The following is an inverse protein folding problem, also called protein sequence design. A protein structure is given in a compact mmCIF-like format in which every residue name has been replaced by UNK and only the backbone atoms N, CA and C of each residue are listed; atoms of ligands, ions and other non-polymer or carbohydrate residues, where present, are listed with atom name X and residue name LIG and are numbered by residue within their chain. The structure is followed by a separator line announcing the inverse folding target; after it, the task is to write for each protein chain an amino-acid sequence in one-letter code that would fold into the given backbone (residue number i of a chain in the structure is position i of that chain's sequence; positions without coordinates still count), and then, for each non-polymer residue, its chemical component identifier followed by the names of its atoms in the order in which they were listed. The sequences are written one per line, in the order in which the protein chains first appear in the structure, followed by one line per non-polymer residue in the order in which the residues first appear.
data_IF_806666187859
#
_entry.id   IF_806666187859
#
_cell.length_a   1.000
_cell.length_b   1.000
_cell.length_c   1.000
_cell.angle_alpha   90.00
_cell.angle_beta   90.00
_cell.angle_gamma   90.00
#
_symmetry.space_group_name_H-M   'P 1'
#
loop_
_entity.id
_entity.type
_entity.pdbx_description
1 polymer ?
#
# COMPACT_ATOMS: atom_id res chain seq x y z
N UNK A 1 -8.82 13.26 6.58
CA UNK A 1 -8.37 12.76 5.59
C UNK A 1 -7.17 11.49 5.88
N UNK A 2 -8.01 10.19 6.52
CA UNK A 2 -7.01 9.06 7.43
C UNK A 2 -6.16 8.12 6.05
N UNK A 3 -4.94 8.53 5.50
CA UNK A 3 -3.83 8.07 4.45
C UNK A 3 -2.51 7.85 5.38
N UNK A 4 -2.43 7.03 5.10
CA UNK A 4 -0.42 6.80 5.36
C UNK A 4 0.03 6.80 3.92
N UNK A 5 1.45 7.14 4.01
CA UNK A 5 2.17 7.39 5.25
C UNK A 5 2.02 8.77 5.46
N UNK A 6 2.61 9.04 6.82
CA UNK A 6 2.44 10.48 7.24
C UNK A 6 4.37 10.78 8.13
N UNK A 7 4.52 12.01 7.73
CA UNK A 7 6.03 12.47 8.30
C UNK A 7 5.43 13.25 9.21
N UNK A 8 6.27 13.53 10.78
CA UNK A 8 5.54 14.53 11.80
C UNK A 8 7.33 14.61 12.32
N UNK A 9 7.10 16.12 12.70
CA UNK A 9 8.06 16.55 13.32
C UNK A 9 8.38 17.60 14.21
N UNK A 10 8.29 17.74 15.80
CA UNK A 10 7.53 18.38 16.13
C UNK A 10 5.99 19.03 15.70
N UNK A 11 5.83 20.13 15.38
CA UNK A 11 4.59 20.88 14.75
C UNK A 11 4.49 20.36 13.52
N UNK A 12 5.26 20.07 12.95
CA UNK A 12 5.50 19.95 11.72
C UNK A 12 4.82 18.61 10.58
N UNK A 13 3.86 18.87 10.18
CA UNK A 13 3.07 17.58 9.49
C UNK A 13 3.45 17.42 7.97
N UNK A 14 3.86 16.70 7.40
CA UNK A 14 4.16 16.08 5.76
C UNK A 14 3.02 14.97 5.48
N UNK A 15 2.65 14.80 4.60
CA UNK A 15 1.88 13.96 3.71
C UNK A 15 2.39 13.60 2.22
N UNK A 16 2.20 12.93 1.58
CA UNK A 16 2.66 12.86 0.23
C UNK A 16 3.95 12.11 0.54
N UNK A 17 3.86 10.35 -0.23
CA UNK A 17 5.28 9.87 0.44
C UNK A 17 6.37 10.39 -0.75
N UNK A 18 5.92 10.80 -2.01
CA UNK A 18 7.17 12.00 -2.83
C UNK A 18 7.68 12.76 -1.90
N UNK A 19 6.19 13.44 -1.66
CA UNK A 19 7.08 14.86 -0.91
C UNK A 19 8.28 14.48 0.40
N UNK A 20 7.93 13.77 1.21
CA UNK A 20 8.36 13.27 2.39
C UNK A 20 9.62 12.38 1.87
N UNK A 21 9.66 11.89 0.69
CA UNK A 21 11.22 11.37 -0.07
C UNK A 21 12.30 12.53 -0.16
N UNK A 22 11.64 13.87 -0.30
CA UNK A 22 12.79 14.66 -1.23
C UNK A 22 13.00 15.56 0.43
N UNK A 23 11.91 15.85 1.18
CA UNK A 23 12.20 16.37 2.31
C UNK A 23 13.43 15.36 3.27
N UNK A 24 13.30 14.02 3.00
CA UNK A 24 14.35 13.05 3.75
C UNK A 24 15.75 13.27 3.44
N UNK A 25 15.76 13.25 1.96
CA UNK A 25 16.99 13.44 1.24
C UNK A 25 17.73 14.78 1.60
N UNK A 26 16.59 15.88 1.30
CA UNK A 26 17.70 17.02 2.12
C UNK A 26 17.99 16.99 3.71
N UNK A 27 16.94 16.54 3.92
CA UNK A 27 17.53 16.54 5.80
C UNK A 27 18.31 15.79 6.32
N UNK A 28 18.82 14.47 5.60
CA UNK A 28 19.78 14.04 5.75
C UNK A 28 20.74 13.60 5.09
N UNK A 29 21.77 14.65 4.33
CA UNK A 29 22.22 14.78 3.60
C UNK A 29 22.54 13.49 2.56
N UNK A 30 21.43 12.71 1.99
CA UNK A 30 21.17 11.80 1.67
C UNK A 30 22.44 11.46 0.74
N UNK A 31 23.22 10.10 0.49
CA UNK A 31 24.02 10.25 -0.67
C UNK A 31 23.81 10.00 -1.84
N UNK A 32 24.65 10.45 -2.93
CA UNK A 32 24.13 10.97 -4.08
C UNK A 32 24.06 9.96 -5.05
N UNK A 33 24.13 8.80 -5.01
CA UNK A 33 23.51 7.50 -5.68
C UNK A 33 22.15 7.26 -5.34
N UNK A 34 21.49 7.65 -4.32
CA UNK A 34 20.00 7.41 -4.21
C UNK A 34 19.20 8.26 -4.36
N UNK A 35 19.83 10.03 -4.83
CA UNK A 35 18.99 10.53 -5.23
C UNK A 35 20.03 11.98 -5.42
N UNK A 36 20.57 11.86 -6.59
CA UNK A 36 21.78 12.51 -7.47
C UNK A 36 21.64 14.00 -7.03
N UNK A 37 23.04 15.03 -7.18
CA UNK A 37 22.52 16.01 -7.11
C UNK A 37 22.59 16.84 -8.20
N UNK A 38 22.94 15.72 -9.41
CA UNK A 38 22.92 16.91 -10.77
C UNK A 38 21.71 16.64 -11.52
N UNK A 39 21.59 18.07 -12.21
CA UNK A 39 20.71 18.43 -12.20
C UNK A 39 20.10 17.46 -13.39
N UNK A 40 20.12 16.72 -13.94
CA UNK A 40 19.63 15.91 -15.07
C UNK A 40 19.27 14.70 -14.49
N UNK A 41 20.29 14.26 -14.19
CA UNK A 41 20.30 12.65 -13.13
C UNK A 41 18.76 12.93 -12.11
N UNK A 42 19.00 13.97 -11.53
CA UNK A 42 17.49 14.25 -10.51
C UNK A 42 16.34 13.86 -11.36
N UNK A 43 16.45 15.54 -12.56
CA UNK A 43 15.33 15.31 -13.13
C UNK A 43 14.44 13.88 -13.95
N UNK A 44 15.63 13.18 -14.08
CA UNK A 44 15.13 11.90 -14.53
C UNK A 44 14.52 10.85 -13.59
N UNK A 45 14.78 11.19 -12.38
CA UNK A 45 14.04 10.40 -10.96
C UNK A 45 12.93 11.18 -10.55
N UNK A 46 12.85 12.34 -10.71
CA UNK A 46 11.86 13.17 -10.12
C UNK A 46 10.85 13.11 -11.43
N UNK A 47 10.76 12.95 -12.72
CA UNK A 47 9.82 12.20 -13.74
C UNK A 47 9.08 11.07 -13.46
N UNK A 48 9.94 10.07 -13.37
CA UNK A 48 9.86 8.51 -13.12
C UNK A 48 8.67 8.66 -11.56
N UNK A 49 9.09 9.38 -10.40
CA UNK A 49 8.46 9.34 -9.46
C UNK A 49 6.65 10.09 -9.59
N UNK A 50 6.99 11.40 -10.60
CA UNK A 50 5.83 11.73 -11.14
C UNK A 50 4.81 10.47 -11.40
N UNK A 51 5.33 10.39 -12.96
CA UNK A 51 5.29 9.41 -13.54
C UNK A 51 4.22 7.97 -13.01
N UNK A 52 5.15 6.91 -12.19
CA UNK A 52 4.47 5.96 -11.62
C UNK A 52 3.46 6.24 -10.51
N UNK A 53 3.02 7.26 -10.16
CA UNK A 53 1.97 8.09 -9.56
C UNK A 53 0.49 7.44 -10.33
N UNK A 54 0.68 7.40 -11.87
CA UNK A 54 -0.50 7.85 -12.82
C UNK A 54 -0.65 6.55 -13.48
N UNK A 55 0.65 5.75 -13.40
CA UNK A 55 1.12 4.70 -14.76
C UNK A 55 1.40 3.66 -13.96
N UNK A 56 2.15 2.90 -13.12
CA UNK A 56 2.94 1.80 -12.59
C UNK A 56 1.82 1.52 -11.28
N UNK A 57 1.78 2.82 -10.60
CA UNK A 57 0.66 2.32 -9.42
C UNK A 57 -0.49 2.11 -9.54
N UNK A 58 -1.25 2.43 -10.03
CA UNK A 58 -2.77 1.77 -10.21
C UNK A 58 -2.95 0.92 -11.08
N UNK A 59 -2.00 0.55 -11.68
CA UNK A 59 -2.47 -0.75 -12.42
C UNK A 59 -2.07 -1.92 -11.21
N UNK A 60 -0.25 -1.52 -10.90
CA UNK A 60 -0.17 -2.92 -9.64
C UNK A 60 -1.21 -2.72 -8.74
N UNK A 61 -2.14 -1.58 -7.93
CA UNK A 61 -3.30 -1.59 -7.37
C UNK A 61 -4.25 -2.60 -7.64
N UNK A 62 -4.44 -2.65 -8.77
CA UNK A 62 -5.41 -3.28 -9.84
C UNK A 62 -5.06 -4.83 -9.76
N UNK A 63 -3.93 -4.94 -9.97
CA UNK A 63 -3.98 -6.54 -10.04
C UNK A 63 -3.93 -7.04 -8.82
N UNK A 64 -3.25 -6.36 -7.15
CA UNK A 64 -3.43 -6.49 -5.76
C UNK A 64 -5.01 -6.83 -5.69
N UNK A 65 -5.68 -5.93 -6.03
CA UNK A 65 -7.06 -5.52 -5.83
C UNK A 65 -7.89 -6.82 -6.20
N UNK A 66 -7.62 -7.19 -7.44
CA UNK A 66 -8.42 -8.53 -8.42
C UNK A 66 -8.06 -9.82 -7.83
N UNK A 67 -6.82 -9.62 -7.80
CA UNK A 67 -6.32 -11.21 -7.50
C UNK A 67 -5.94 -11.36 -5.99
N UNK A 68 -5.89 -10.48 -5.10
CA UNK A 68 -5.65 -10.89 -3.97
C UNK A 68 -7.05 -10.58 -3.00
N UNK A 69 -7.45 -9.64 -3.02
CA UNK A 69 -8.91 -9.30 -2.24
C UNK A 69 -10.24 -9.65 -3.21
N UNK A 70 -10.57 -9.39 -4.33
CA UNK A 70 -11.74 -9.62 -5.02
C UNK A 70 -11.79 -11.30 -5.32
N UNK A 71 -10.43 -12.14 -5.66
CA UNK A 71 -10.34 -13.41 -5.68
C UNK A 71 -10.98 -14.68 -4.69
N UNK A 72 -11.51 -14.14 -3.65
CA UNK A 72 -11.74 -14.76 -2.74
C UNK A 72 -11.00 -15.84 -2.16
N UNK A 73 -9.70 -15.56 -2.86
CA UNK A 73 -8.57 -16.37 -2.20
C UNK A 73 -8.33 -16.75 -0.72
N UNK A 74 -7.95 -17.39 -0.20
CA UNK A 74 -7.86 -17.23 1.45
C UNK A 74 -6.11 -17.05 1.42
N UNK A 75 -5.37 -16.13 1.15
CA UNK A 75 -4.62 -15.01 1.12
C UNK A 75 -3.59 -15.99 2.42
N UNK A 76 -4.04 -15.78 3.09
CA UNK A 76 -3.59 -15.95 4.37
C UNK A 76 -3.57 -17.79 5.18
N UNK A 77 -4.25 -18.55 4.47
CA UNK A 77 -4.71 -19.70 5.11
C UNK A 77 -3.37 -20.64 4.02
N UNK A 78 -2.74 -21.40 4.93
CA UNK A 78 -1.22 -22.51 4.40
C UNK A 78 0.08 -20.72 4.10
N UNK A 79 -0.19 -20.42 4.63
CA UNK A 79 0.98 -18.79 4.62
C UNK A 79 1.20 -18.60 5.97
N UNK A 80 2.00 -19.41 6.50
CA UNK A 80 2.30 -19.58 8.58
C UNK A 80 2.83 -18.04 8.57
N UNK A 81 4.18 -17.58 7.57
CA UNK A 81 4.76 -16.49 7.47
C UNK A 81 3.65 -15.07 7.21
N UNK A 82 2.57 -14.84 6.41
CA UNK A 82 1.85 -14.48 6.32
C UNK A 82 0.60 -13.96 7.24
N UNK A 83 0.40 -15.19 7.91
CA UNK A 83 -0.47 -15.05 8.81
C UNK A 83 0.17 -14.35 10.06
N UNK A 84 1.45 -14.79 10.46
CA UNK A 84 1.99 -14.04 11.73
C UNK A 84 2.34 -13.25 11.31
N UNK A 85 2.50 -12.51 10.11
CA UNK A 85 2.55 -10.77 10.00
C UNK A 85 1.64 -10.21 9.99
N UNK A 86 0.49 -10.63 9.86
CA UNK A 86 -1.00 -9.80 10.32
C UNK A 86 -1.41 -9.83 11.76
N UNK A 87 -1.06 -11.36 12.21
CA UNK A 87 -1.14 -10.96 14.04
C UNK A 87 -0.31 -9.77 14.63
N UNK A 88 0.81 -9.64 14.07
CA UNK A 88 1.94 -8.78 14.77
C UNK A 88 1.05 -7.13 14.65
N UNK A 89 0.71 -7.51 13.21
CA UNK A 89 0.41 -5.93 12.52
C UNK A 89 -0.85 -5.50 13.44
N UNK A 90 -2.07 -6.81 13.67
CA UNK A 90 -3.35 -6.59 14.44
C UNK A 90 -2.83 -5.87 15.80
N UNK A 91 -1.85 -6.89 16.51
CA UNK A 91 -1.27 -6.28 17.93
C UNK A 91 -1.33 -4.99 18.21
N UNK A 92 0.15 -4.65 17.18
CA UNK A 92 0.43 -3.54 17.17
C UNK A 92 -0.12 -2.15 16.84
N UNK A 93 -1.34 -2.74 16.03
CA UNK A 93 -2.27 -1.56 15.41
C UNK A 93 -3.84 -1.55 17.05
N UNK A 94 -4.07 -2.36 17.35
CA UNK A 94 -5.24 -2.42 18.05
C UNK A 94 -6.51 -3.28 17.79
N UNK A 95 -7.33 -3.99 18.01
CA UNK A 95 -8.47 -4.38 17.25
C UNK A 95 -9.29 -3.42 16.76
N UNK A 96 -9.43 -2.48 16.83
CA UNK A 96 -10.48 -1.36 16.62
C UNK A 96 -9.80 -0.63 15.37
N UNK A 97 -8.94 -0.31 15.61
CA UNK A 97 -8.24 0.62 14.73
C UNK A 97 -7.43 -0.52 13.41
N UNK A 98 -7.30 -1.39 13.37
CA UNK A 98 -7.10 -2.37 12.37
C UNK A 98 -8.75 -2.78 11.71
N UNK A 99 -9.83 -3.45 12.64
CA UNK A 99 -11.15 -3.20 11.84
C UNK A 99 -11.48 -2.29 11.21
N UNK A 100 -11.79 -0.85 11.50
CA UNK A 100 -11.38 0.15 10.88
C UNK A 100 -10.98 0.65 9.61
N UNK A 101 -9.60 0.30 9.23
CA UNK A 101 -8.69 0.21 8.52
C UNK A 101 -8.64 -0.51 7.30
N UNK A 102 -10.12 -1.58 7.66
CA UNK A 102 -10.29 -2.58 7.01
C UNK A 102 -11.66 -2.85 6.34
N UNK A 103 -11.95 -1.88 6.95
CA UNK A 103 -13.89 -2.66 7.08
C UNK A 103 -14.24 -2.47 5.60
N UNK A 104 -13.55 -0.96 5.05
CA UNK A 104 -13.96 -0.75 3.49
C UNK A 104 -13.73 -2.28 2.29
N UNK A 105 -12.47 -2.84 2.74
CA UNK A 105 -11.93 -3.95 1.98
C UNK A 105 -12.76 -5.11 2.44
N UNK A 106 -12.86 -5.20 3.87
CA UNK A 106 -14.12 -6.42 4.06
C UNK A 106 -15.08 -6.41 3.63
N UNK A 107 -15.74 -5.01 3.66
CA UNK A 107 -17.16 -4.93 3.15
C UNK A 107 -17.33 -5.27 1.63
N UNK A 108 -16.48 -4.78 0.67
CA UNK A 108 -16.13 -4.86 -0.90
C UNK A 108 -15.80 -6.81 -0.75
N UNK A 109 -15.13 -6.82 -0.05
CA UNK A 109 -14.97 -8.63 -0.20
C UNK A 109 -16.22 -9.21 -0.22
N UNK A 110 -17.72 -9.21 1.02
CA UNK A 110 -18.29 -9.79 1.29
C UNK A 110 -19.72 -9.39 0.36
N UNK A 111 -19.59 -8.47 0.12
CA UNK A 111 -20.55 -8.09 -0.86
C UNK A 111 -20.42 -9.06 -2.35
N UNK A 112 -19.04 -8.81 -3.01
CA UNK A 112 -18.77 -9.57 -3.59
C UNK A 112 -18.85 -11.20 -4.00
N UNK A 113 -18.13 -11.64 -2.60
CA UNK A 113 -18.92 -12.98 -2.48
C UNK A 113 -19.82 -13.51 -2.50
N UNK A 114 -21.05 -12.63 -1.68
CA UNK A 114 -22.58 -12.46 -1.85
C UNK A 114 -22.97 -12.28 -2.99
N UNK A 115 -22.61 -11.70 -4.53
CA UNK A 115 -23.11 -11.81 -5.54
C UNK A 115 -22.37 -12.87 -6.57
N UNK A 116 -21.85 -13.74 -6.34
CA UNK A 116 -20.98 -14.40 -7.15
C UNK A 116 -21.95 -16.16 -6.98
N UNK A 117 -22.13 -16.65 -7.90
CA UNK A 117 -22.40 -18.10 -7.91
C UNK A 117 -21.83 -19.14 -7.55
N UNK A 118 -22.74 -19.90 -6.63
CA UNK A 118 -21.85 -20.77 -5.58
C UNK A 118 -20.74 -21.86 -6.88
N UNK A 119 -21.46 -22.09 -8.69
CA UNK A 119 -20.45 -22.45 -9.38
C UNK A 119 -18.99 -22.26 -9.77
N UNK A 120 -19.34 -20.48 -9.56
CA UNK A 120 -18.09 -19.57 -9.98
C UNK A 120 -16.84 -20.04 -8.49
N UNK A 121 -16.99 -20.87 -7.47
CA UNK A 121 -16.24 -20.97 -6.96
C UNK A 121 -15.24 -22.36 -6.84
N UNK A 122 -15.88 -23.08 -8.18
CA UNK A 122 -15.81 -24.93 -8.65
C UNK A 122 -14.03 -23.92 -9.83
N UNK A 123 -14.43 -22.78 -10.28
CA UNK A 123 -13.33 -22.46 -11.64
C UNK A 123 -11.97 -22.33 -10.78
N UNK A 124 -12.20 -21.79 -9.15
CA UNK A 124 -10.41 -21.35 -8.89
C UNK A 124 -9.99 -22.47 -7.77
N UNK A 125 -10.11 -23.72 -7.82
CA UNK A 125 -10.09 -24.53 -7.75
C UNK A 125 -8.96 -25.71 -8.55
#
# INVERSE_FOLDING_TARGET
MHKVPVLTEGEFTLVESTAMLRYLVQKYDTPDHWYPSDLQKRARVDEYLAWQHTNTRPNGCRVFWVKVVASGVPVFEQRPKLEAWKQRVEEALGPEVFKEAHEDILNVKEQQLNSLSPEMFQIYK
#
